data_IF_445515463319
#
_entry.id   IF_445515463319
#
_cell.length_a   1.000
_cell.length_b   1.000
_cell.length_c   1.000
_cell.angle_alpha   90.00
_cell.angle_beta   90.00
_cell.angle_gamma   90.00
#
_symmetry.space_group_name_H-M   'P 1'
#
loop_
_entity.id
_entity.type
_entity.pdbx_description
1 polymer ?
#
# COMPACT_ATOMS: atom_id res chain seq x y z
N UNK A 1 -25.74 40.75 58.25
CA UNK A 1 -24.61 40.66 56.89
C UNK A 1 -24.57 39.78 56.26
N UNK A 2 -24.70 39.37 55.42
CA UNK A 2 -25.21 38.49 54.75
C UNK A 2 -24.32 38.26 53.82
N UNK A 3 -23.05 36.96 53.85
CA UNK A 3 -21.66 37.06 52.70
C UNK A 3 -22.32 36.12 51.62
N UNK A 4 -22.72 36.68 50.41
CA UNK A 4 -23.01 36.05 49.34
C UNK A 4 -22.11 35.21 48.49
N UNK A 5 -21.74 34.33 49.08
CA UNK A 5 -20.14 33.86 47.95
C UNK A 5 -21.09 33.03 46.67
N UNK A 6 -20.78 33.90 45.66
CA UNK A 6 -21.18 33.53 44.45
C UNK A 6 -20.01 32.69 44.11
N UNK A 7 -20.36 31.71 43.97
CA UNK A 7 -19.17 30.38 43.50
C UNK A 7 -19.16 30.03 41.35
N UNK A 8 -18.20 30.62 41.31
CA UNK A 8 -17.81 30.58 39.67
C UNK A 8 -17.48 29.15 39.50
N UNK A 9 -17.88 28.11 39.22
CA UNK A 9 -17.77 26.92 38.78
C UNK A 9 -16.94 27.02 37.49
N UNK A 10 -15.47 26.76 37.32
CA UNK A 10 -14.43 26.80 35.99
C UNK A 10 -14.86 25.30 35.76
N UNK A 11 -15.89 24.92 34.91
CA UNK A 11 -16.10 23.32 34.49
C UNK A 11 -15.33 23.40 33.64
N UNK A 12 -14.04 22.83 33.55
CA UNK A 12 -13.35 22.55 32.20
C UNK A 12 -14.03 21.10 31.04
N UNK A 13 -14.70 21.42 30.34
CA UNK A 13 -14.98 20.74 28.99
C UNK A 13 -14.09 19.94 28.78
N UNK A 14 -14.35 18.65 28.89
CA UNK A 14 -13.12 17.44 28.61
C UNK A 14 -12.72 17.59 27.31
N UNK A 15 -11.65 17.78 26.67
CA UNK A 15 -11.20 17.88 25.93
C UNK A 15 -11.44 16.50 25.02
N UNK A 16 -12.13 16.46 23.85
CA UNK A 16 -12.50 15.22 23.31
C UNK A 16 -11.10 15.18 21.95
N UNK A 17 -10.20 13.95 22.87
CA UNK A 17 -9.31 13.73 21.94
C UNK A 17 -9.37 13.00 21.01
N UNK A 18 -9.27 14.33 19.62
CA UNK A 18 -9.53 13.57 18.05
C UNK A 18 -9.39 11.99 18.16
N UNK A 19 -10.44 11.39 17.95
CA UNK A 19 -10.69 10.29 17.42
C UNK A 19 -9.22 9.57 16.57
N UNK A 20 -8.55 9.08 16.83
CA UNK A 20 -7.34 8.22 16.73
C UNK A 20 -7.46 7.51 15.00
N UNK A 21 -7.00 7.93 14.01
CA UNK A 21 -6.52 7.58 12.59
C UNK A 21 -6.45 6.13 12.70
N UNK A 22 -8.23 5.25 12.27
CA UNK A 22 -7.16 3.97 11.90
C UNK A 22 -6.47 3.47 10.50
N UNK A 23 -5.27 2.76 10.81
CA UNK A 23 -4.65 3.24 9.23
C UNK A 23 -4.26 1.42 9.15
N UNK A 24 -4.57 0.97 7.80
CA UNK A 24 -4.09 -0.54 7.46
C UNK A 24 -3.74 -0.63 6.42
N UNK A 25 -2.46 -1.78 6.11
CA UNK A 25 -1.70 -1.73 4.60
C UNK A 25 -1.63 -3.70 4.89
N UNK A 26 -2.06 -3.86 3.74
CA UNK A 26 -1.29 -5.42 3.36
C UNK A 26 -0.46 -5.40 2.44
N UNK A 27 0.27 -6.46 2.06
CA UNK A 27 1.29 -6.89 1.33
C UNK A 27 1.42 -8.16 1.25
N UNK A 28 1.67 -8.60 -0.73
CA UNK A 28 1.86 -10.10 -1.04
C UNK A 28 2.57 -9.82 -2.26
N UNK A 29 3.90 -10.57 -1.65
CA UNK A 29 4.75 -10.90 -3.12
C UNK A 29 4.36 -11.97 -4.45
N UNK A 30 3.94 -12.70 -4.14
CA UNK A 30 3.09 -13.67 -4.91
C UNK A 30 1.68 -14.31 -5.06
N UNK A 31 0.50 -13.98 -5.20
CA UNK A 31 -0.69 -14.63 -5.09
C UNK A 31 -1.37 -15.16 -6.37
N UNK A 32 -2.33 -16.34 -6.39
CA UNK A 32 -2.80 -16.75 -7.49
C UNK A 32 -3.55 -18.62 -6.89
N UNK A 33 -4.20 -18.74 -7.91
CA UNK A 33 -4.50 -20.18 -7.33
C UNK A 33 -3.99 -21.46 -7.45
N UNK A 34 -2.02 -20.98 -7.78
CA UNK A 34 -1.35 -22.01 -7.71
C UNK A 34 -0.40 -21.91 -6.29
N UNK A 35 -0.50 -20.41 -6.30
CA UNK A 35 0.85 -19.91 -5.38
C UNK A 35 0.44 -18.95 -4.51
N UNK A 36 0.77 -19.19 -2.96
CA UNK A 36 0.52 -17.98 -2.44
C UNK A 36 1.73 -17.73 -1.39
N UNK A 37 2.43 -16.63 -1.43
CA UNK A 37 3.85 -16.17 -0.37
C UNK A 37 3.08 -15.83 1.36
N UNK A 38 1.95 -15.92 1.26
CA UNK A 38 1.16 -15.10 2.43
C UNK A 38 1.03 -13.41 2.37
N UNK A 39 0.37 -12.79 3.34
CA UNK A 39 0.63 -11.49 3.69
C UNK A 39 0.87 -11.25 4.55
N UNK A 40 1.98 -10.20 4.20
CA UNK A 40 1.85 -9.43 5.48
C UNK A 40 1.33 -8.29 5.90
N UNK A 41 0.91 -8.04 7.10
CA UNK A 41 -0.37 -6.99 6.94
C UNK A 41 0.12 -6.38 8.37
N UNK A 42 0.15 -4.96 8.47
CA UNK A 42 0.12 -3.80 9.49
C UNK A 42 -0.93 -3.32 9.76
N UNK A 43 -1.74 -2.90 11.13
CA UNK A 43 -2.63 -2.54 11.66
C UNK A 43 -2.84 -1.34 12.66
N UNK A 44 -3.08 -0.21 12.71
CA UNK A 44 -2.86 0.89 13.48
C UNK A 44 -4.54 1.17 14.02
N UNK A 45 -5.12 0.68 15.17
CA UNK A 45 -5.87 1.05 15.77
C UNK A 45 -6.07 3.21 16.27
N UNK A 46 -4.88 3.81 15.68
CA UNK A 46 -4.56 5.18 16.17
C UNK A 46 -4.64 5.63 17.20
N UNK A 47 -3.72 4.28 18.46
CA UNK A 47 -2.81 4.56 19.70
C UNK A 47 -0.88 4.02 19.26
N UNK A 48 -1.27 2.84 18.88
CA UNK A 48 0.33 2.72 18.42
C UNK A 48 0.61 2.03 16.79
N UNK A 49 1.63 2.89 16.77
CA UNK A 49 1.86 2.26 15.17
C UNK A 49 2.83 0.84 15.31
N UNK A 50 1.89 0.14 13.90
CA UNK A 50 2.92 -1.09 13.80
C UNK A 50 3.29 -1.29 12.76
N UNK A 51 4.11 -1.93 12.21
CA UNK A 51 5.08 -2.69 11.67
C UNK A 51 5.44 -4.31 11.22
N UNK A 52 4.55 -4.90 10.24
CA UNK A 52 4.82 -6.43 10.33
C UNK A 52 6.33 -6.64 10.16
N UNK A 53 7.21 -5.63 10.22
CA UNK A 53 8.90 -6.29 9.48
C UNK A 53 8.83 -6.92 8.19
N UNK A 54 9.77 -6.46 7.58
CA UNK A 54 10.02 -7.76 6.33
C UNK A 54 9.51 -9.13 6.32
N UNK A 55 8.25 -9.23 6.08
CA UNK A 55 7.85 -11.08 5.73
C UNK A 55 8.39 -11.08 4.67
N UNK A 56 9.58 -11.79 4.86
CA UNK A 56 10.68 -12.28 3.72
C UNK A 56 10.24 -13.69 3.45
N UNK A 57 9.65 -14.17 2.69
CA UNK A 57 9.32 -15.87 2.59
C UNK A 57 10.53 -15.76 1.45
N UNK A 58 11.53 -17.08 1.96
CA UNK A 58 12.66 -17.60 1.09
C UNK A 58 11.35 -17.96 -0.54
N UNK A 59 12.00 -17.74 -1.79
CA UNK A 59 11.16 -18.04 -2.63
C UNK A 59 10.64 -19.21 -2.72
N UNK A 60 9.10 -19.35 -3.24
CA UNK A 60 9.08 -20.79 -3.98
C UNK A 60 9.59 -20.94 -4.62
N UNK A 61 10.02 -22.38 -5.09
CA UNK A 61 10.49 -22.58 -6.31
C UNK A 61 9.49 -23.45 -6.57
N UNK A 62 8.47 -23.48 -7.28
CA UNK A 62 7.37 -24.22 -7.84
C UNK A 62 7.84 -25.25 -9.03
N UNK A 63 7.98 -26.21 -8.61
CA UNK A 63 8.76 -27.32 -10.45
C UNK A 63 7.32 -27.67 -10.68
N UNK A 64 7.05 -27.71 -11.59
CA UNK A 64 5.80 -28.61 -12.35
C UNK A 64 6.73 -29.71 -12.51
N UNK A 65 5.96 -31.25 -12.99
CA UNK A 65 6.99 -32.67 -13.76
C UNK A 65 7.87 -32.41 -15.11
N UNK A 66 8.00 -31.31 -15.94
CA UNK A 66 8.18 -30.34 -16.74
C UNK A 66 9.31 -29.66 -16.60
N UNK A 67 9.82 -29.15 -14.92
CA UNK A 67 10.64 -28.31 -14.34
C UNK A 67 9.95 -27.00 -13.94
N UNK A 68 11.41 -25.66 -13.39
CA UNK A 68 10.37 -24.99 -12.84
C UNK A 68 9.49 -23.99 -13.70
N UNK A 69 7.93 -23.97 -13.06
CA UNK A 69 7.22 -22.92 -13.63
C UNK A 69 7.27 -21.96 -13.12
N UNK A 70 7.19 -21.23 -11.90
CA UNK A 70 8.00 -20.11 -11.04
C UNK A 70 9.27 -20.09 -10.54
N UNK A 71 10.01 -19.48 -11.14
CA UNK A 71 11.62 -19.36 -11.00
C UNK A 71 11.72 -17.55 -10.31
N UNK A 72 11.17 -17.55 -8.48
CA UNK A 72 11.40 -16.13 -8.16
C UNK A 72 12.24 -16.50 -6.76
N UNK A 73 13.80 -15.80 -6.96
CA UNK A 73 14.48 -16.41 -6.07
C UNK A 73 14.43 -15.00 -4.62
N UNK A 74 13.87 -13.80 -4.94
CA UNK A 74 13.66 -13.38 -3.73
C UNK A 74 12.17 -12.67 -3.50
N UNK A 75 11.66 -13.05 -2.49
CA UNK A 75 10.02 -12.50 -2.67
C UNK A 75 10.48 -11.34 -0.88
N UNK A 76 9.84 -10.14 -1.42
CA UNK A 76 9.72 -9.34 -0.43
C UNK A 76 8.36 -8.91 -0.08
N UNK A 77 7.77 -8.47 1.42
CA UNK A 77 6.53 -8.08 1.42
C UNK A 77 7.29 -7.42 2.67
N UNK A 78 6.11 -6.13 3.00
CA UNK A 78 6.57 -5.19 3.89
C UNK A 78 5.27 -4.22 3.91
N UNK A 79 4.48 -3.67 5.75
CA UNK A 79 3.72 -3.34 5.69
C UNK A 79 4.15 -2.38 7.09
N UNK A 80 3.36 -1.05 6.81
CA UNK A 80 3.61 -0.15 7.89
C UNK A 80 2.00 0.49 8.19
N UNK A 81 1.62 0.69 9.32
CA UNK A 81 0.66 1.49 9.36
C UNK A 81 0.72 2.09 10.96
N UNK A 82 1.47 3.58 10.47
CA UNK A 82 1.76 4.89 11.67
C UNK A 82 0.50 4.97 12.50
N UNK A 83 0.93 5.65 13.82
CA UNK A 83 0.99 6.17 14.54
C UNK A 83 -0.33 7.52 13.92
N UNK A 84 0.57 8.34 13.11
CA UNK A 84 -0.07 9.21 12.76
C UNK A 84 -1.23 8.90 11.69
N UNK A 85 -2.10 8.10 11.36
CA UNK A 85 -2.67 7.46 10.77
C UNK A 85 -2.61 7.33 9.33
N UNK A 86 -1.22 7.22 8.93
CA UNK A 86 -0.60 6.70 7.73
C UNK A 86 -0.24 5.85 7.33
N UNK A 87 -0.25 4.84 6.22
CA UNK A 87 -0.08 3.38 6.20
C UNK A 87 0.78 3.45 4.86
N UNK A 88 2.09 2.24 4.91
CA UNK A 88 2.15 2.13 3.41
C UNK A 88 2.48 0.54 3.56
N UNK A 89 2.55 -0.07 1.61
CA UNK A 89 2.91 -1.19 1.77
C UNK A 89 3.67 -1.59 0.42
N UNK A 90 4.43 -2.59 0.59
CA UNK A 90 5.39 -3.00 -0.44
C UNK A 90 5.83 -4.60 -0.53
N UNK A 91 5.43 -4.79 -1.93
CA UNK A 91 5.27 -6.32 -2.05
C UNK A 91 5.78 -6.27 -3.27
N UNK A 92 6.51 -7.25 -4.08
CA UNK A 92 7.19 -8.01 -5.29
C UNK A 92 8.35 -8.92 -5.09
N UNK A 93 9.23 -9.56 -6.31
CA UNK A 93 9.60 -10.68 -6.62
C UNK A 93 10.71 -10.13 -7.44
N UNK A 94 12.07 -10.39 -7.22
CA UNK A 94 13.25 -9.93 -7.92
C UNK A 94 14.21 -11.40 -7.93
N UNK A 95 14.92 -11.69 -9.32
CA UNK A 95 15.55 -12.48 -9.30
C UNK A 95 16.63 -12.94 -8.52
N UNK A 96 17.44 -13.75 -9.22
CA UNK A 96 18.96 -14.08 -8.49
C UNK A 96 19.86 -12.81 -8.07
N UNK A 97 20.13 -12.30 -6.88
CA UNK A 97 20.55 -11.30 -6.66
C UNK A 97 20.17 -10.06 -6.41
N UNK A 98 18.54 -10.35 -6.56
CA UNK A 98 18.00 -9.10 -5.67
C UNK A 98 17.66 -8.98 -4.74
N UNK A 99 18.16 -7.44 -4.47
CA UNK A 99 17.85 -7.15 -2.76
C UNK A 99 16.59 -7.35 -2.38
N UNK A 100 16.39 -6.87 -0.89
CA UNK A 100 15.39 -6.82 0.21
C UNK A 100 14.74 -5.64 -0.11
N UNK A 101 13.47 -5.67 0.32
CA UNK A 101 12.63 -4.57 0.08
C UNK A 101 12.40 -3.90 1.08
N UNK A 102 12.66 -2.70 1.85
CA UNK A 102 12.09 -2.04 2.93
C UNK A 102 10.95 -0.90 2.66
N UNK A 103 10.38 -0.52 4.17
CA UNK A 103 9.66 0.32 4.29
C UNK A 103 10.66 1.80 4.95
N UNK A 104 11.70 2.61 4.28
CA UNK A 104 11.87 3.72 4.69
C UNK A 104 11.17 4.30 6.12
N UNK A 105 12.08 5.04 6.62
CA UNK A 105 10.95 5.86 7.75
C UNK A 105 10.22 7.03 7.50
N UNK A 106 10.08 7.77 5.91
CA UNK A 106 9.16 8.60 5.32
C UNK A 106 7.96 7.54 4.30
N UNK A 107 7.87 6.23 4.59
CA UNK A 107 6.80 5.46 4.36
C UNK A 107 7.23 5.22 2.71
N UNK A 108 8.14 5.28 2.29
CA UNK A 108 8.67 5.14 0.97
C UNK A 108 9.29 3.66 0.80
N UNK A 109 8.63 3.08 -0.23
CA UNK A 109 9.23 1.97 -0.33
C UNK A 109 10.71 1.86 -1.58
N UNK A 110 11.67 0.96 -0.10
CA UNK A 110 13.10 1.31 -1.28
C UNK A 110 13.53 -0.22 -1.60
N UNK A 111 13.70 -0.31 -2.87
CA UNK A 111 14.32 -1.33 -3.45
C UNK A 111 15.36 -1.47 -4.11
N UNK A 112 16.30 -2.33 -3.22
CA UNK A 112 17.15 -2.57 -3.64
C UNK A 112 17.97 -3.59 -4.78
N UNK A 113 17.91 -2.47 -5.96
CA UNK A 113 18.24 -3.44 -7.01
C UNK A 113 19.90 -3.59 -7.86
N UNK A 114 20.44 -3.49 -6.90
CA UNK A 114 21.44 -3.65 -6.71
C UNK A 114 22.13 -5.33 -7.77
N UNK A 115 21.30 -5.80 -8.44
CA UNK A 115 21.29 -7.30 -8.93
C UNK A 115 21.30 -7.19 -10.48
N UNK A 116 23.17 -6.48 -10.41
CA UNK A 116 24.05 -6.50 -12.01
C UNK A 116 24.05 -8.11 -12.22
N UNK A 117 23.53 -8.77 -12.73
CA UNK A 117 23.53 -10.10 -13.66
C UNK A 117 23.37 -11.68 -12.93
N UNK A 118 22.27 -11.65 -12.11
CA UNK A 118 21.56 -12.52 -11.66
C UNK A 118 20.67 -12.95 -12.70
N UNK A 119 19.80 -14.04 -12.72
CA UNK A 119 18.68 -14.64 -13.78
C UNK A 119 17.08 -13.66 -12.84
N UNK A 120 16.54 -13.40 -14.02
CA UNK A 120 15.62 -12.69 -13.77
C UNK A 120 14.44 -14.01 -13.06
N UNK A 121 13.40 -13.29 -12.50
CA UNK A 121 11.96 -13.79 -12.39
C UNK A 121 11.64 -14.16 -13.67
N UNK A 122 11.44 -16.14 -13.37
CA UNK A 122 11.23 -16.86 -14.38
C UNK A 122 9.38 -17.13 -13.80
N UNK A 123 8.80 -16.83 -14.85
CA UNK A 123 7.09 -16.92 -15.01
C UNK A 123 6.52 -17.68 -15.85
N UNK A 124 5.90 -18.82 -15.91
CA UNK A 124 5.17 -20.08 -17.04
C UNK A 124 6.35 -20.34 -17.56
N UNK A 125 8.10 -20.71 -16.91
CA UNK A 125 8.45 -21.73 -17.97
C UNK A 125 9.35 -20.81 -18.50
N UNK A 126 9.28 -19.80 -18.75
CA UNK A 126 10.39 -18.42 -19.66
C UNK A 126 10.09 -17.80 -20.45
N UNK A 127 8.39 -18.29 -20.26
CA UNK A 127 7.44 -17.25 -21.38
C UNK A 127 7.46 -16.12 -20.93
N UNK A 128 7.38 -15.83 -19.38
CA UNK A 128 7.38 -14.24 -19.27
C UNK A 128 8.91 -14.20 -18.07
N UNK A 129 9.61 -13.39 -18.47
CA UNK A 129 10.76 -13.34 -17.91
C UNK A 129 11.14 -11.67 -17.15
N UNK A 130 11.40 -11.25 -15.93
CA UNK A 130 11.38 -9.67 -15.55
C UNK A 130 12.73 -9.70 -14.74
N UNK A 131 13.60 -8.82 -14.49
CA UNK A 131 14.58 -8.64 -13.27
C UNK A 131 13.77 -8.30 -12.00
N UNK A 132 13.06 -7.33 -12.49
CA UNK A 132 11.99 -7.36 -10.59
C UNK A 132 10.50 -6.95 -11.13
N UNK A 133 9.88 -7.18 -10.39
CA UNK A 133 8.21 -6.50 -10.21
C UNK A 133 7.80 -6.74 -8.96
N UNK A 134 7.67 -5.01 -8.89
CA UNK A 134 7.12 -4.14 -7.59
C UNK A 134 6.13 -3.53 -7.43
N UNK A 135 5.10 -3.36 -6.32
CA UNK A 135 4.25 -2.93 -5.98
C UNK A 135 4.18 -2.39 -4.71
N UNK A 136 4.22 -1.10 -4.73
CA UNK A 136 3.72 -0.11 -4.06
C UNK A 136 2.38 0.52 -3.36
N UNK A 137 1.98 1.20 -2.33
CA UNK A 137 1.03 1.04 -2.16
C UNK A 137 1.11 2.70 -0.86
N UNK A 138 1.08 4.04 -0.83
CA UNK A 138 1.10 4.72 0.39
C UNK A 138 -0.23 5.34 0.42
N UNK A 139 -0.61 5.66 1.92
CA UNK A 139 -1.89 6.04 2.24
C UNK A 139 -1.73 7.21 3.51
N UNK A 140 -1.54 8.65 2.96
CA UNK A 140 -1.32 9.35 4.00
C UNK A 140 -2.39 9.87 4.57
N UNK A 141 -2.49 10.27 6.00
CA UNK A 141 -3.59 10.76 6.94
C UNK A 141 -4.13 11.93 6.11
N UNK A 142 -3.62 13.17 5.52
CA UNK A 142 -4.68 14.26 4.54
C UNK A 142 -4.43 13.99 3.45
N UNK A 143 -4.07 13.11 2.25
CA UNK A 143 -4.26 13.10 0.93
C UNK A 143 -5.08 11.30 0.57
N UNK A 144 -5.73 11.72 -0.65
CA UNK A 144 -5.47 10.10 -1.46
C UNK A 144 -4.33 9.19 -1.45
N UNK A 145 -4.94 8.21 -1.03
CA UNK A 145 -3.92 6.78 -1.18
C UNK A 145 -3.27 7.16 -2.92
N UNK A 146 -2.10 6.77 -2.50
CA UNK A 146 -1.27 6.87 -4.15
C UNK A 146 -0.84 5.34 -4.23
N UNK A 147 -0.58 4.77 -5.85
CA UNK A 147 -0.36 3.09 -5.96
C UNK A 147 1.18 3.75 -7.17
N UNK A 148 1.71 2.87 -6.60
CA UNK A 148 2.59 2.67 -8.22
C UNK A 148 3.39 1.24 -8.37
N UNK A 149 3.53 0.51 -9.49
CA UNK A 149 4.20 -0.52 -9.95
C UNK A 149 5.68 0.00 -10.73
N UNK A 150 6.56 -1.10 -10.48
CA UNK A 150 7.43 -0.84 -11.12
C UNK A 150 7.90 -2.43 -11.84
N UNK A 151 8.26 -2.45 -12.98
CA UNK A 151 8.77 -3.55 -13.63
C UNK A 151 10.06 -3.60 -14.19
N UNK A 152 11.38 -3.86 -13.68
CA UNK A 152 12.09 -3.89 -14.30
C UNK A 152 12.81 -5.04 -15.50
N UNK A 153 12.88 -4.70 -16.66
CA UNK A 153 13.28 -5.26 -17.66
C UNK A 153 12.21 -6.96 -18.11
N UNK A 154 11.04 -6.39 -18.21
CA UNK A 154 9.85 -7.27 -18.17
C UNK A 154 10.03 -7.77 -19.83
N UNK A 155 9.95 -8.88 -20.14
CA UNK A 155 10.69 -9.62 -21.28
C UNK A 155 9.75 -10.82 -21.84
N UNK A 156 9.10 -10.60 -22.76
CA UNK A 156 8.43 -12.27 -22.94
C UNK A 156 9.11 -12.95 -24.09
N UNK A 157 9.44 -14.00 -22.94
CA UNK A 157 10.78 -14.62 -23.56
C UNK A 157 10.13 -15.91 -24.58
N UNK A 158 11.02 -15.76 -25.48
CA UNK A 158 10.49 -17.06 -27.09
C UNK A 158 10.31 -18.49 -26.56
N UNK A 159 9.92 -18.83 -25.57
CA UNK A 159 9.91 -19.60 -24.80
C UNK A 159 9.52 -21.30 -25.46
N UNK A 160 11.00 -21.91 -25.91
CA UNK A 160 10.91 -22.83 -27.22
C UNK A 160 9.86 -23.71 -27.17
N UNK A 161 9.35 -24.20 -26.14
CA UNK A 161 8.73 -25.31 -25.53
C UNK A 161 7.09 -25.53 -25.34
N UNK A 162 6.95 -24.56 -25.58
CA UNK A 162 5.45 -24.49 -24.83
C UNK A 162 4.31 -24.11 -25.18
N UNK A 163 4.35 -23.47 -26.30
CA UNK A 163 2.96 -23.00 -26.92
C UNK A 163 3.09 -23.06 -28.27
N UNK A 164 3.96 -23.48 -28.78
CA UNK A 164 4.80 -23.84 -30.23
C UNK A 164 4.96 -22.31 -30.57
N UNK A 165 4.66 -21.20 -30.14
CA UNK A 165 4.74 -19.95 -30.56
C UNK A 165 6.14 -19.60 -31.09
N UNK A 166 7.00 -19.93 -31.90
CA UNK A 166 8.50 -19.72 -32.11
C UNK A 166 8.35 -18.66 -32.14
N UNK A 167 9.72 -17.76 -31.79
CA UNK A 167 10.21 -16.60 -31.93
C UNK A 167 9.42 -15.26 -32.06
N UNK A 168 8.18 -15.66 -32.07
CA UNK A 168 7.07 -14.36 -33.01
C UNK A 168 6.79 -12.83 -32.42
N UNK A 169 7.14 -13.01 -30.23
CA UNK A 169 7.11 -11.88 -29.52
C UNK A 169 8.58 -11.61 -28.95
N UNK A 170 9.64 -10.75 -29.73
CA UNK A 170 10.70 -10.28 -28.89
C UNK A 170 9.96 -9.03 -28.46
N UNK A 171 9.18 -8.21 -27.79
CA UNK A 171 8.97 -6.83 -27.67
C UNK A 171 9.62 -6.73 -26.45
N UNK A 172 10.22 -5.58 -26.07
CA UNK A 172 10.61 -4.74 -24.64
C UNK A 172 9.52 -3.77 -24.60
N UNK A 173 9.30 -4.44 -23.15
CA UNK A 173 8.20 -3.03 -22.71
C UNK A 173 8.85 -1.98 -22.50
N UNK A 174 8.37 -0.86 -22.06
CA UNK A 174 9.00 0.63 -22.24
C UNK A 174 9.13 0.20 -20.25
N UNK A 175 10.09 0.73 -19.89
CA UNK A 175 10.42 0.51 -18.28
C UNK A 175 10.39 2.03 -18.22
N UNK A 176 9.06 2.57 -17.66
CA UNK A 176 9.08 3.21 -16.94
C UNK A 176 7.60 4.38 -17.31
N UNK A 177 6.50 3.85 -17.80
CA UNK A 177 5.47 4.16 -17.62
C UNK A 177 4.06 4.27 -16.34
N UNK A 178 4.49 5.38 -15.61
CA UNK A 178 3.47 5.51 -14.41
C UNK A 178 1.95 5.30 -14.64
N UNK A 179 1.80 4.46 -15.76
CA UNK A 179 0.43 4.35 -16.52
C UNK A 179 0.07 3.01 -16.57
N UNK A 180 -0.78 2.33 -16.48
CA UNK A 180 -0.84 1.07 -16.66
C UNK A 180 -1.09 0.92 -18.26
N UNK A 181 0.16 0.36 -18.66
CA UNK A 181 0.14 -0.50 -19.80
C UNK A 181 -0.30 -1.81 -19.91
N UNK A 182 -1.54 -1.80 -20.70
CA UNK A 182 -1.97 -3.19 -21.13
C UNK A 182 -1.35 -3.36 -22.68
N UNK A 183 -0.50 -4.16 -22.49
CA UNK A 183 0.80 -4.88 -23.38
C UNK A 183 -0.20 -5.56 -23.89
N UNK A 184 -1.13 -5.53 -24.70
CA UNK A 184 -1.47 -6.51 -26.27
C UNK A 184 -0.02 -6.90 -27.39
N UNK A 185 0.60 -7.37 -27.54
CA UNK A 185 2.00 -7.92 -27.55
C UNK A 185 1.97 -7.73 -29.62
N UNK A 186 0.68 -7.26 -29.87
CA UNK A 186 0.91 -6.91 -30.95
C UNK A 186 -0.37 -5.80 -31.32
N UNK A 187 0.53 -4.83 -31.52
CA UNK A 187 -0.64 -3.87 -31.88
C UNK A 187 -1.79 -3.08 -30.79
N UNK A 188 -2.58 -2.08 -31.52
CA UNK A 188 -3.95 -2.02 -30.83
C UNK A 188 -4.95 -3.08 -31.47
N UNK A 189 -3.82 -4.90 -31.28
CA UNK A 189 -4.68 -5.57 -31.61
C UNK A 189 -5.64 -6.13 -30.41
N UNK A 190 -6.73 -6.52 -29.84
CA UNK A 190 -7.72 -7.36 -29.45
C UNK A 190 -7.05 -8.69 -29.58
N UNK A 191 -5.76 -8.69 -29.60
CA UNK A 191 -5.28 -10.18 -29.68
C UNK A 191 -5.90 -11.18 -29.08
N UNK A 192 -6.93 -11.62 -28.67
CA UNK A 192 -7.26 -12.83 -29.07
C UNK A 192 -6.44 -14.37 -29.11
N UNK A 193 -5.24 -14.48 -28.84
CA UNK A 193 -4.94 -15.60 -29.09
C UNK A 193 -5.85 -16.37 -28.44
N UNK A 194 -7.13 -16.86 -28.63
CA UNK A 194 -8.43 -17.45 -28.69
C UNK A 194 -8.40 -17.58 -26.88
N UNK A 195 -8.39 -15.93 -26.09
CA UNK A 195 -8.65 -16.19 -25.07
C UNK A 195 -7.39 -16.75 -23.87
N UNK A 196 -6.49 -17.30 -24.14
CA UNK A 196 -5.96 -18.24 -23.45
C UNK A 196 -4.64 -17.75 -22.84
N UNK A 197 -4.20 -16.10 -22.97
CA UNK A 197 -3.55 -15.87 -22.25
C UNK A 197 -3.75 -14.28 -21.92
N UNK A 198 -3.88 -13.20 -20.98
CA UNK A 198 -3.88 -11.93 -20.68
C UNK A 198 -2.65 -11.69 -19.28
N UNK A 199 -2.01 -10.60 -20.08
CA UNK A 199 -1.02 -10.17 -19.02
C UNK A 199 -1.37 -8.40 -18.84
N UNK A 200 -1.64 -8.53 -17.20
CA UNK A 200 -2.04 -7.21 -17.16
C UNK A 200 -0.94 -6.68 -15.99
N UNK A 201 -0.75 -4.99 -16.31
CA UNK A 201 0.25 -4.32 -15.02
C UNK A 201 -0.29 -3.45 -14.81
N UNK A 202 0.42 -2.82 -13.87
CA UNK A 202 0.04 -1.92 -13.07
C UNK A 202 -1.36 -1.31 -12.87
N UNK A 203 -2.23 -2.57 -12.06
CA UNK A 203 -3.75 -1.97 -11.94
C UNK A 203 -3.99 -1.86 -10.61
N UNK A 204 -4.81 -0.50 -10.53
CA UNK A 204 -4.83 0.15 -9.18
C UNK A 204 -6.34 -0.20 -9.58
N UNK A 205 -6.75 -0.34 -8.04
CA UNK A 205 -8.44 0.01 -7.96
C UNK A 205 -8.56 0.58 -6.59
N UNK A 206 -9.21 1.10 -6.71
CA UNK A 206 -9.77 1.96 -5.01
C UNK A 206 -11.37 1.59 -4.67
N UNK A 207 -11.48 0.88 -3.66
CA UNK A 207 -12.64 0.22 -2.93
C UNK A 207 -13.56 1.34 -2.78
N UNK A 208 -14.88 1.16 -2.62
CA UNK A 208 -16.02 1.91 -1.99
C UNK A 208 -15.45 2.29 -0.77
N UNK A 209 -15.09 1.85 0.28
CA UNK A 209 -14.74 1.97 1.51
C UNK A 209 -13.30 2.91 1.35
N UNK A 210 -12.44 3.24 0.65
CA UNK A 210 -11.21 4.22 0.67
C UNK A 210 -10.38 3.67 0.70
N UNK A 211 -10.14 2.31 0.44
CA UNK A 211 -8.93 1.33 0.28
C UNK A 211 -8.56 1.73 -1.35
N UNK A 212 -6.84 1.49 -1.87
CA UNK A 212 -6.31 1.33 -2.53
C UNK A 212 -5.97 -0.12 -2.77
N UNK A 213 -6.05 -0.45 -3.70
CA UNK A 213 -5.35 -2.01 -4.03
C UNK A 213 -4.72 -1.23 -5.36
N UNK A 214 -3.06 -2.09 -5.39
CA UNK A 214 -2.21 -1.98 -6.63
C UNK A 214 -1.76 -2.98 -6.59
N UNK A 215 -1.79 -3.35 -8.22
CA UNK A 215 -0.94 -5.05 -8.43
C UNK A 215 -0.29 -4.30 -9.61
N UNK A 216 1.38 -5.21 -9.27
CA UNK A 216 2.41 -4.57 -10.40
C UNK A 216 2.11 -5.67 -11.47
N UNK A 217 2.37 -6.86 -11.62
CA UNK A 217 2.14 -7.79 -12.92
C UNK A 217 0.56 -8.62 -12.28
N UNK A 218 -0.21 -9.12 -13.33
CA UNK A 218 -1.17 -10.12 -13.11
C UNK A 218 -1.62 -10.85 -14.31
N UNK A 219 -1.04 -12.09 -14.38
CA UNK A 219 -1.09 -13.16 -15.60
C UNK A 219 -2.32 -13.76 -15.34
N UNK A 220 -2.75 -14.06 -16.04
CA UNK A 220 -3.78 -14.76 -16.45
C UNK A 220 -3.91 -15.52 -17.60
N UNK A 221 -3.42 -17.68 -17.52
CA UNK A 221 -3.90 -18.15 -18.12
C UNK A 221 -5.42 -18.69 -18.05
N UNK A 222 -6.07 -18.18 -19.48
CA UNK A 222 -7.45 -18.75 -19.58
C UNK A 222 -7.64 -19.86 -20.42
N UNK A 223 -7.19 -21.42 -20.40
CA UNK A 223 -6.79 -22.30 -21.00
C UNK A 223 -8.31 -23.43 -20.41
N UNK A 224 -8.93 -23.84 -21.82
CA UNK A 224 -9.20 -25.41 -21.34
C UNK A 224 -7.86 -26.41 -20.84
N UNK A 225 -8.14 -27.40 -20.13
CA UNK A 225 -7.42 -28.05 -19.33
C UNK A 225 -6.55 -28.43 -19.98
N UNK A 226 -6.76 -28.92 -21.35
CA UNK A 226 -5.64 -29.83 -21.87
C UNK A 226 -4.53 -28.88 -21.77
N UNK A 227 -4.46 -27.38 -22.13
CA UNK A 227 -2.98 -26.23 -22.24
C UNK A 227 -2.59 -26.06 -21.05
N UNK A 228 -3.22 -26.42 -19.90
CA UNK A 228 -2.98 -26.51 -18.16
C UNK A 228 -2.04 -27.94 -17.77
N UNK A 229 -2.72 -28.74 -18.81
CA UNK A 229 -2.18 -30.16 -18.43
C UNK A 229 -1.45 -30.25 -19.02
N UNK A 230 -0.69 -29.81 -20.04
CA UNK A 230 1.00 -29.49 -20.73
C UNK A 230 1.97 -28.88 -20.12
N UNK A 231 1.29 -27.88 -19.57
CA UNK A 231 2.10 -26.90 -18.53
C UNK A 231 2.43 -27.82 -17.16
N UNK A 232 1.38 -29.27 -17.06
CA UNK A 232 1.95 -29.99 -15.92
C UNK A 232 1.00 -28.95 -14.61
N UNK A 233 0.32 -28.10 -14.54
CA UNK A 233 -0.56 -27.46 -13.85
C UNK A 233 -2.05 -28.56 -13.07
N UNK A 234 -2.21 -29.45 -14.24
CA UNK A 234 -3.14 -30.18 -14.11
C UNK A 234 -4.58 -29.95 -14.38
N UNK A 235 -5.79 -29.87 -13.82
CA UNK A 235 -6.80 -29.65 -14.02
C UNK A 235 -7.63 -28.37 -13.75
N UNK A 236 -7.02 -26.97 -13.81
CA UNK A 236 -7.49 -25.64 -13.32
C UNK A 236 -8.84 -25.26 -13.99
N UNK A 237 -9.93 -25.84 -13.70
CA UNK A 237 -10.76 -25.23 -14.29
C UNK A 237 -11.77 -24.17 -14.32
N UNK A 238 -10.64 -23.29 -13.86
CA UNK A 238 -10.92 -21.56 -13.93
C UNK A 238 -9.54 -21.09 -14.03
N UNK A 239 -8.92 -21.39 -14.94
CA UNK A 239 -7.29 -20.89 -15.67
C UNK A 239 -6.62 -21.01 -14.84
N UNK A 240 -5.21 -20.57 -14.80
CA UNK A 240 -4.29 -20.02 -14.14
C UNK A 240 -4.31 -18.77 -13.88
N UNK A 241 -4.21 -18.31 -12.38
CA UNK A 241 -3.88 -16.76 -12.12
C UNK A 241 -2.60 -16.71 -11.08
N UNK A 242 -1.84 -15.83 -11.13
CA UNK A 242 -0.44 -15.68 -11.16
C UNK A 242 -0.51 -13.81 -10.63
N UNK A 243 -0.43 -13.38 -9.72
CA UNK A 243 -0.52 -11.74 -9.05
C UNK A 243 0.82 -11.75 -8.53
N UNK A 244 1.73 -11.21 -9.24
CA UNK A 244 3.09 -10.54 -8.63
C UNK A 244 2.74 -8.78 -7.85
N UNK A 245 3.57 -9.05 -6.96
CA UNK A 245 3.40 -7.29 -6.38
C UNK A 245 1.88 -6.88 -6.05
N UNK A 246 1.09 -7.86 -5.01
CA UNK A 246 -0.40 -7.29 -4.78
C UNK A 246 0.03 -6.61 -3.19
N UNK A 247 -0.30 -4.76 -3.41
CA UNK A 247 -0.68 -4.33 -2.00
C UNK A 247 -1.74 -3.56 -1.92
N UNK A 248 -2.34 -3.39 -0.87
CA UNK A 248 -3.13 -2.50 -0.17
C UNK A 248 -3.02 -1.74 0.71
N UNK A 249 -3.06 -0.51 0.54
CA UNK A 249 -3.48 0.90 1.49
C UNK A 249 -4.18 1.85 2.16
N UNK A 250 -4.83 1.81 3.84
CA UNK A 250 -5.81 2.95 3.36
C UNK A 250 -7.08 1.43 3.97
N UNK A 251 -8.36 1.91 4.17
CA UNK A 251 -8.81 3.32 3.89
C UNK A 251 -7.98 3.78 5.63
N UNK A 252 -7.39 4.88 5.19
CA UNK A 252 -7.18 6.02 6.68
C UNK A 252 -7.61 6.83 6.81
N UNK A 253 -8.43 6.60 8.46
CA UNK A 253 -9.59 7.48 8.68
C UNK A 253 -8.66 9.09 8.94
N UNK A 254 -9.72 9.42 8.11
CA UNK A 254 -9.12 10.82 8.08
C UNK A 254 -9.39 11.57 9.80
N UNK A 255 -7.90 12.08 10.22
CA UNK A 255 -7.87 12.82 11.56
C UNK A 255 -9.18 13.36 11.44
N UNK A 256 -10.09 13.37 12.03
CA UNK A 256 -11.84 14.73 11.90
C UNK A 256 -10.66 16.02 12.52
N UNK A 257 -10.72 16.87 11.16
CA UNK A 257 -9.94 17.93 12.05
C UNK A 257 -9.82 18.86 12.54
N UNK A 258 -9.14 18.61 13.31
CA UNK A 258 -9.10 18.71 14.95
C UNK A 258 -10.47 20.07 14.94
N UNK A 259 -11.58 19.77 15.38
CA UNK A 259 -12.60 20.39 15.45
C UNK A 259 -12.16 21.65 16.72
N UNK A 260 -11.98 23.21 16.49
CA UNK A 260 -11.13 24.36 17.32
C UNK A 260 -11.76 23.81 18.84
N UNK A 261 -10.88 23.59 19.88
CA UNK A 261 -11.19 23.00 21.28
C UNK A 261 -12.05 24.21 21.55
N UNK A 262 -12.39 25.22 21.01
CA UNK A 262 -13.05 26.66 21.42
C UNK A 262 -14.52 26.68 20.28
N UNK A 263 -15.31 26.28 20.88
CA UNK A 263 -16.90 26.77 19.90
C UNK A 263 -16.28 27.73 19.73
N UNK A 264 -16.54 28.81 18.30
CA UNK A 264 -16.59 30.29 18.07
C UNK A 264 -17.45 30.92 18.72
N UNK A 265 -18.47 30.31 19.43
CA UNK A 265 -18.91 31.32 19.94
C UNK A 265 -18.86 31.13 21.74
N UNK A 266 -17.65 30.48 21.94
CA UNK A 266 -17.32 30.71 23.86
C UNK A 266 -16.07 31.91 23.85
N UNK A 267 -15.86 32.53 22.69
CA UNK A 267 -14.74 33.46 22.42
C UNK A 267 -15.16 34.49 23.46
N UNK A 268 -16.30 35.75 23.14
CA UNK A 268 -16.65 36.05 24.09
C UNK A 268 -16.82 36.18 25.48
N UNK A 269 -17.47 34.86 26.16
CA UNK A 269 -17.38 34.76 27.29
C UNK A 269 -15.33 34.61 28.14
N UNK A 270 -14.68 34.06 27.35
CA UNK A 270 -13.98 34.04 27.82
C UNK A 270 -12.94 35.61 28.13
N UNK A 271 -13.43 36.33 27.16
CA UNK A 271 -12.80 37.86 27.14
C UNK A 271 -13.61 38.46 28.45
N UNK A 272 -14.52 38.10 28.58
CA UNK A 272 -15.76 38.53 29.40
C UNK A 272 -15.18 38.54 31.10
N UNK A 273 -14.93 37.61 31.05
CA UNK A 273 -14.50 36.89 32.45
C UNK A 273 -13.17 37.39 32.90
N UNK A 274 -12.21 37.44 31.84
CA UNK A 274 -10.72 38.00 32.28
C UNK A 274 -11.05 39.74 32.34
N UNK A 275 -12.03 40.44 31.14
CA UNK A 275 -12.01 41.89 31.52
C UNK A 275 -12.59 42.06 33.04
N UNK A 276 -13.43 40.99 33.82
CA UNK A 276 -14.03 41.40 34.94
C UNK A 276 -13.08 41.17 36.13
N UNK A 277 -12.04 40.27 35.52
CA UNK A 277 -10.64 39.62 36.77
C UNK A 277 -9.45 41.08 36.44
N UNK A 278 -9.47 41.50 35.26
CA UNK A 278 -8.69 42.46 35.02
C UNK A 278 -8.73 43.98 35.84
N UNK A 279 -10.25 43.71 35.45
CA UNK A 279 -11.11 45.30 36.01
C UNK A 279 -11.07 45.46 37.73
N UNK A 280 -11.36 44.11 38.50
CA UNK A 280 -11.51 44.05 39.74
C UNK A 280 -10.41 44.16 40.69
N UNK A 281 -9.19 43.74 40.03
CA UNK A 281 -7.93 43.82 40.46
C UNK A 281 -7.39 44.89 40.19
N UNK A 282 -7.89 45.93 39.22
CA UNK A 282 -7.26 47.37 39.50
C UNK A 282 -8.17 48.25 40.18
N UNK A 283 -9.20 48.41 40.70
CA UNK A 283 -10.08 48.93 41.45
C UNK A 283 -9.50 48.24 42.81
N UNK A 284 -9.17 47.02 43.19
CA UNK A 284 -8.77 46.58 44.71
C UNK A 284 -7.26 47.47 44.57
N UNK A 285 -6.35 47.70 43.66
CA UNK A 285 -4.97 48.16 44.14
C UNK A 285 -5.16 50.01 44.24
N UNK A 286 -6.33 50.77 43.74
CA UNK A 286 -5.98 51.92 44.24
C UNK A 286 -7.29 52.20 45.39
N UNK A 287 -7.82 51.42 45.87
CA UNK A 287 -8.20 51.50 47.25
C UNK A 287 -7.39 51.32 48.31
N UNK A 288 -6.21 50.47 48.22
CA UNK A 288 -4.74 50.11 49.07
C UNK A 288 -4.27 51.48 49.44
N UNK A 289 -4.01 52.21 47.80
CA UNK A 289 -2.68 53.07 47.91
C UNK A 289 -3.87 54.69 48.14
N UNK A 290 -4.61 54.71 48.73
CA UNK A 290 -5.68 55.79 48.96
C UNK A 290 -5.78 56.10 50.83
N UNK A 291 -5.32 55.24 51.36
CA UNK A 291 -5.40 54.69 52.85
C UNK A 291 -4.01 55.23 53.53
N UNK A 292 -2.72 55.91 53.07
CA UNK A 292 -1.83 56.87 53.87
C UNK A 292 -1.75 58.62 53.24
N UNK A 293 -3.13 58.61 54.11
CA UNK A 293 -2.61 60.31 54.30
C UNK A 293 -3.68 60.46 55.54
#
# INVERSE_FOLDING_TARGET
MGLATLGVGIGAAPAFAATNGTSQATAQAIGGNLINTGTCKASNDGTTGSNSGPCTNTGPTITNPNGQLITASVLTQAAVAASDGSSAACAGASGTGGGGVQVGPNLQCMFNTSATGGGGINLLGGLLTANAVFATCTDTAAGPPMGKSTLANLALGSGSGLLGLGNILSGTLPTGANQSTIISVLGPLNVNLGQLLKITTDTETTNANGTLRVTALRVQVLGTSTLLGSLGLGNLSNGLVITVGNVTCGPNATVAGMTPMFPAKGLPIAGGVLALAGGAAYLGRRRLMGVRA
#
